data_IF_920694949963
#
_entry.id   IF_920694949963
#
_cell.length_a   1.000
_cell.length_b   1.000
_cell.length_c   1.000
_cell.angle_alpha   90.00
_cell.angle_beta   90.00
_cell.angle_gamma   90.00
#
_symmetry.space_group_name_H-M   'P 1'
#
loop_
_entity.id
_entity.type
_entity.pdbx_description
1 polymer ?
#
# COMPACT_ATOMS: atom_id res chain seq x y z
N UNK A 1 -11.23 -17.20 -11.71
CA UNK A 1 -11.19 -16.00 -12.53
C UNK A 1 -11.53 -14.76 -11.63
N UNK A 2 -12.72 -14.57 -11.83
CA UNK A 2 -13.46 -12.78 -11.83
C UNK A 2 -12.83 -13.08 -9.57
N UNK A 3 -13.73 -14.22 -8.76
CA UNK A 3 -13.25 -13.76 -7.65
C UNK A 3 -12.24 -13.89 -7.00
N UNK A 4 -11.12 -13.73 -7.69
CA UNK A 4 -9.49 -13.67 -7.62
C UNK A 4 -9.02 -12.64 -7.68
N UNK A 5 -9.83 -12.21 -9.29
CA UNK A 5 -9.77 -10.70 -9.55
C UNK A 5 -9.57 -9.70 -8.52
N UNK A 6 -11.11 -9.85 -7.76
CA UNK A 6 -12.01 -8.70 -6.85
C UNK A 6 -11.42 -9.14 -5.48
N UNK A 7 -10.71 -10.36 -4.73
CA UNK A 7 -9.88 -10.35 -3.51
C UNK A 7 -8.78 -9.71 -3.59
N UNK A 8 -8.17 -9.55 -4.84
CA UNK A 8 -6.79 -8.73 -5.39
C UNK A 8 -7.07 -7.68 -5.36
N UNK A 9 -8.06 -6.92 -6.41
CA UNK A 9 -8.08 -5.62 -6.01
C UNK A 9 -8.94 -4.88 -4.88
N UNK A 10 -9.19 -5.85 -4.19
CA UNK A 10 -9.94 -5.57 -2.46
C UNK A 10 -8.60 -5.19 -1.31
N UNK A 11 -7.36 -6.06 -1.82
CA UNK A 11 -6.38 -5.84 -1.24
C UNK A 11 -5.32 -4.66 -1.89
N UNK A 12 -5.35 -4.35 -3.04
CA UNK A 12 -4.43 -3.43 -3.39
C UNK A 12 -5.56 -1.89 -3.31
N UNK A 13 -6.39 -1.94 -3.09
CA UNK A 13 -7.38 -0.64 -3.10
C UNK A 13 -7.03 -0.48 -1.44
N UNK A 14 -7.01 -1.53 -0.47
CA UNK A 14 -6.82 -1.12 0.77
C UNK A 14 -4.94 -0.68 1.00
N UNK A 15 -4.12 -0.82 0.48
CA UNK A 15 -2.78 -0.22 0.57
C UNK A 15 -2.75 1.01 -0.52
N UNK A 16 -3.68 1.65 -1.90
CA UNK A 16 -3.36 2.36 -2.13
C UNK A 16 -4.55 3.64 -1.09
N UNK A 17 -5.23 3.42 -0.74
CA UNK A 17 -6.27 4.06 0.35
C UNK A 17 -5.26 4.41 1.53
N UNK A 18 -4.39 3.94 1.77
CA UNK A 18 -3.56 4.32 3.14
C UNK A 18 -2.77 5.03 2.57
N UNK A 19 -1.96 4.66 1.45
CA UNK A 19 -0.67 5.20 0.57
C UNK A 19 -1.35 7.12 0.60
N UNK A 20 -2.79 7.16 0.13
CA UNK A 20 -3.31 8.61 -0.07
C UNK A 20 -3.46 9.24 1.18
N UNK A 21 -3.82 8.71 2.39
CA UNK A 21 -4.36 8.86 3.82
C UNK A 21 -3.02 9.62 4.56
N UNK A 22 -2.38 8.76 4.73
CA UNK A 22 -1.14 8.56 5.30
C UNK A 22 0.38 8.84 4.93
N UNK A 23 0.38 8.48 3.90
CA UNK A 23 1.58 8.48 3.75
C UNK A 23 2.10 9.61 2.60
N UNK A 24 0.90 10.67 2.25
CA UNK A 24 0.77 12.14 1.62
C UNK A 24 1.07 11.95 0.56
N UNK A 25 0.55 10.74 -0.13
CA UNK A 25 0.58 10.14 -1.50
C UNK A 25 -0.43 11.26 -2.76
N UNK A 26 -1.60 11.44 -1.83
CA UNK A 26 -2.41 12.49 -2.72
C UNK A 26 -2.10 13.79 -3.47
N UNK A 27 -0.92 14.02 -2.86
CA UNK A 27 -0.34 15.27 -3.61
C UNK A 27 1.12 15.32 -3.12
N UNK A 28 1.78 14.67 -4.74
CA UNK A 28 3.26 14.45 -4.47
C UNK A 28 4.06 15.81 -4.80
N UNK A 29 4.98 15.92 -3.69
CA UNK A 29 5.85 17.18 -4.11
C UNK A 29 7.40 17.25 -5.12
N UNK A 30 7.01 15.62 -5.54
CA UNK A 30 8.48 15.57 -6.59
C UNK A 30 8.33 15.44 -7.88
N UNK A 31 9.16 16.21 -8.52
CA UNK A 31 9.11 16.01 -9.54
C UNK A 31 9.86 15.26 -10.79
N UNK A 32 9.19 14.69 -11.47
CA UNK A 32 10.14 13.39 -12.40
C UNK A 32 9.54 12.02 -11.89
N UNK A 33 9.83 11.04 -13.14
CA UNK A 33 9.08 9.66 -12.99
C UNK A 33 9.64 8.53 -11.87
N UNK A 34 11.08 8.90 -11.87
CA UNK A 34 11.73 8.32 -11.48
C UNK A 34 12.06 8.27 -10.03
N UNK A 35 12.06 9.43 -9.48
CA UNK A 35 11.61 9.96 -8.43
C UNK A 35 10.31 9.62 -7.60
N UNK A 36 9.61 9.86 -8.45
CA UNK A 36 8.13 9.77 -7.56
C UNK A 36 7.75 7.58 -7.69
N UNK A 37 8.14 7.39 -8.63
CA UNK A 37 8.82 5.91 -8.52
C UNK A 37 9.25 5.42 -7.13
N UNK A 38 10.54 5.89 -6.82
CA UNK A 38 10.96 5.41 -5.25
C UNK A 38 10.50 5.90 -4.27
N UNK A 39 9.52 7.03 -3.93
CA UNK A 39 8.42 7.47 -3.06
C UNK A 39 7.47 6.26 -3.39
N UNK A 40 6.99 5.74 -4.09
CA UNK A 40 5.78 5.25 -4.63
C UNK A 40 5.95 3.55 -3.58
N UNK A 41 7.17 3.35 -4.23
CA UNK A 41 8.03 2.01 -3.77
C UNK A 41 8.13 2.08 -2.10
N UNK A 42 8.73 3.22 -1.84
CA UNK A 42 9.07 3.20 -0.20
C UNK A 42 7.62 3.27 0.34
N UNK A 43 6.36 4.04 0.02
CA UNK A 43 5.24 3.62 0.88
C UNK A 43 4.67 2.81 0.91
N UNK A 44 4.67 1.58 -0.47
CA UNK A 44 4.18 0.82 -0.70
C UNK A 44 5.15 -0.60 0.35
N UNK A 45 6.32 -0.50 0.96
CA UNK A 45 6.90 -1.14 1.74
C UNK A 45 6.22 -0.62 2.79
N UNK A 46 6.38 0.28 3.62
CA UNK A 46 5.57 0.94 4.63
C UNK A 46 4.31 0.55 5.02
N UNK A 47 3.24 0.51 3.84
CA UNK A 47 2.27 0.13 4.03
C UNK A 47 2.24 -1.34 4.70
N UNK A 48 3.10 -2.37 4.00
CA UNK A 48 3.19 -3.63 4.45
C UNK A 48 4.03 -3.72 5.95
N UNK A 49 4.90 -3.15 6.66
CA UNK A 49 5.14 -2.81 6.91
C UNK A 49 4.44 -2.27 8.66
N UNK A 50 3.28 -1.86 8.77
CA UNK A 50 1.92 -1.25 9.17
C UNK A 50 1.30 -2.35 9.25
N UNK A 51 0.93 -3.05 8.25
CA UNK A 51 0.50 -4.46 8.50
C UNK A 51 0.34 -5.51 9.18
N UNK A 52 1.67 -5.47 9.37
CA UNK A 52 2.30 -6.74 9.93
C UNK A 52 2.26 -7.16 11.20
N UNK A 53 1.93 -5.85 12.42
CA UNK A 53 1.19 -6.41 13.85
C UNK A 53 -0.12 -6.90 13.80
N UNK A 54 -1.11 -6.90 12.87
CA UNK A 54 -2.24 -6.89 12.50
C UNK A 54 -2.05 -8.71 11.83
N UNK A 55 -0.96 -8.87 10.95
CA UNK A 55 -0.83 -10.27 10.10
C UNK A 55 -0.26 -11.34 11.65
N UNK A 56 0.72 -10.58 11.95
CA UNK A 56 1.22 -11.95 13.69
C UNK A 56 0.73 -11.52 14.30
N UNK A 57 -0.27 -11.30 14.88
CA UNK A 57 -1.68 -11.29 15.64
C UNK A 57 -2.71 -12.74 14.78
N UNK A 58 -3.13 -12.20 13.35
CA UNK A 58 -3.56 -13.34 13.28
C UNK A 58 -3.33 -14.97 13.31
N UNK A 59 -1.81 -14.90 12.77
CA UNK A 59 -1.07 -15.67 12.93
C UNK A 59 -0.80 -16.61 13.66
N UNK A 60 -0.99 -15.92 14.90
CA UNK A 60 -0.81 -16.56 16.65
C UNK A 60 -2.27 -16.71 17.10
N UNK A 61 -3.12 -16.82 16.57
CA UNK A 61 -4.44 -17.40 16.59
C UNK A 61 -4.48 -18.70 16.00
#
# INVERSE_FOLDING_TARGET
GYAISLRTRAWIETHFGWLKAAAGMRQVKQRGLTKVEALFQLAMAASNLVRLPKLIAAGAA
#
